data_IF_522222022291
#
_entry.id   IF_522222022291
#
_cell.length_a   1.000
_cell.length_b   1.000
_cell.length_c   1.000
_cell.angle_alpha   90.00
_cell.angle_beta   90.00
_cell.angle_gamma   90.00
#
_symmetry.space_group_name_H-M   'P 1'
#
loop_
_entity.id
_entity.type
_entity.pdbx_description
1 polymer ?
#
# COMPACT_ATOMS: atom_id res chain seq x y z
N UNK A 1 -58.62 -16.07 -19.51
CA UNK A 1 -58.88 -16.78 -18.40
C UNK A 1 -57.60 -17.45 -18.51
N UNK A 2 -57.38 -18.57 -17.22
CA UNK A 2 -56.34 -18.80 -16.82
C UNK A 2 -54.79 -18.79 -16.66
N UNK A 3 -54.74 -18.56 -15.06
CA UNK A 3 -53.85 -18.37 -14.50
C UNK A 3 -53.67 -19.93 -13.51
N UNK A 4 -52.35 -20.08 -14.31
CA UNK A 4 -51.97 -21.47 -13.80
C UNK A 4 -51.11 -21.46 -11.99
N UNK A 5 -51.35 -21.88 -11.11
CA UNK A 5 -50.73 -21.80 -9.88
C UNK A 5 -50.08 -23.41 -9.50
N UNK A 6 -48.66 -23.16 -9.51
CA UNK A 6 -47.85 -23.96 -8.88
C UNK A 6 -47.84 -23.83 -7.51
N UNK A 7 -48.55 -25.51 -6.72
CA UNK A 7 -48.46 -25.24 -5.34
C UNK A 7 -46.84 -26.90 -5.16
N UNK A 8 -46.04 -26.12 -4.41
CA UNK A 8 -45.26 -27.37 -4.37
C UNK A 8 -44.96 -27.46 -2.96
N UNK A 9 -45.34 -28.66 -2.31
CA UNK A 9 -45.93 -29.06 -1.05
C UNK A 9 -44.67 -30.02 -0.82
N UNK A 10 -43.25 -29.84 0.32
CA UNK A 10 -42.29 -30.57 0.45
C UNK A 10 -42.91 -31.02 2.12
N UNK A 11 -42.86 -31.93 1.92
CA UNK A 11 -43.12 -33.16 3.14
C UNK A 11 -41.48 -33.84 3.56
N UNK A 12 -40.91 -33.02 4.62
CA UNK A 12 -39.86 -33.20 5.40
C UNK A 12 -40.11 -34.50 6.60
N UNK A 13 -39.74 -35.70 5.73
CA UNK A 13 -39.40 -37.36 6.91
C UNK A 13 -38.29 -37.08 7.80
N UNK A 14 -38.38 -36.46 9.05
CA UNK A 14 -37.87 -36.77 9.91
C UNK A 14 -37.95 -38.22 10.29
N UNK A 15 -36.50 -38.93 10.34
CA UNK A 15 -36.74 -40.50 10.85
C UNK A 15 -34.69 -40.05 12.27
N UNK A 16 -35.19 -40.25 13.22
CA UNK A 16 -33.68 -40.51 14.20
C UNK A 16 -34.28 -41.86 14.49
N UNK A 17 -32.70 -42.78 14.41
CA UNK A 17 -32.85 -43.66 15.23
C UNK A 17 -31.94 -43.71 16.65
N UNK A 18 -32.46 -43.37 18.16
CA UNK A 18 -32.00 -44.14 19.18
C UNK A 18 -31.64 -45.41 18.83
N UNK A 19 -30.42 -45.80 19.39
CA UNK A 19 -29.71 -47.27 19.92
C UNK A 19 -28.81 -47.51 20.65
N UNK A 20 -28.89 -47.58 21.61
CA UNK A 20 -28.46 -48.29 23.11
C UNK A 20 -26.84 -48.34 22.52
N UNK A 21 -26.09 -47.89 23.60
CA UNK A 21 -25.17 -48.77 24.71
C UNK A 21 -24.65 -50.20 24.53
N UNK A 22 -23.63 -50.28 24.22
CA UNK A 22 -22.65 -51.30 24.28
C UNK A 22 -21.11 -50.63 25.24
N UNK A 23 -21.51 -50.77 26.36
CA UNK A 23 -20.13 -51.04 27.00
C UNK A 23 -19.03 -52.57 26.48
N UNK A 24 -18.14 -51.70 26.48
CA UNK A 24 -16.81 -52.88 26.09
C UNK A 24 -15.60 -52.72 26.70
N UNK A 25 -14.97 -52.31 27.46
CA UNK A 25 -13.27 -52.24 27.73
C UNK A 25 -12.55 -52.38 26.62
N UNK A 26 -11.43 -51.46 26.71
CA UNK A 26 -10.47 -51.31 26.22
C UNK A 26 -9.34 -50.07 27.05
N UNK A 27 -8.68 -50.48 27.83
CA UNK A 27 -7.41 -50.14 28.78
C UNK A 27 -6.51 -50.55 27.81
N UNK A 28 -6.21 -49.91 27.16
CA UNK A 28 -5.09 -49.24 26.22
C UNK A 28 -4.10 -48.21 26.61
N UNK A 29 -2.93 -48.23 27.38
CA UNK A 29 -1.64 -47.21 27.55
C UNK A 29 -1.96 -45.95 27.09
N UNK A 30 -2.17 -45.18 27.91
CA UNK A 30 -1.77 -43.83 28.06
C UNK A 30 -0.06 -43.64 27.60
N UNK A 31 0.52 -43.91 26.54
CA UNK A 31 1.59 -43.64 26.37
C UNK A 31 2.22 -42.01 25.75
N UNK A 32 1.23 -40.90 26.35
CA UNK A 32 1.63 -39.99 26.04
C UNK A 32 3.10 -39.09 25.67
N UNK A 33 3.32 -39.61 24.61
CA UNK A 33 4.81 -38.50 24.15
C UNK A 33 4.06 -37.17 24.13
N UNK A 34 4.28 -36.28 25.22
CA UNK A 34 3.97 -35.21 25.07
C UNK A 34 5.24 -34.42 24.46
N UNK A 35 4.85 -34.46 23.07
CA UNK A 35 6.41 -33.47 22.49
C UNK A 35 5.64 -32.10 22.77
N UNK A 36 5.90 -31.56 23.78
CA UNK A 36 5.81 -29.93 23.80
C UNK A 36 7.56 -29.52 23.96
N UNK A 37 8.17 -29.54 22.34
CA UNK A 37 9.14 -28.70 22.90
C UNK A 37 8.72 -27.11 22.85
N UNK A 38 8.69 -26.87 23.94
CA UNK A 38 9.00 -25.20 24.25
C UNK A 38 9.84 -24.64 23.05
N UNK A 39 9.57 -24.17 21.87
CA UNK A 39 10.48 -23.45 21.44
C UNK A 39 10.76 -21.69 22.15
N UNK A 40 12.00 -22.59 23.35
CA UNK A 40 12.80 -21.15 23.99
C UNK A 40 13.91 -20.74 23.08
N UNK A 41 13.45 -19.76 22.64
CA UNK A 41 14.33 -19.25 21.89
C UNK A 41 13.40 -17.45 22.32
N UNK A 42 12.75 -17.12 23.36
CA UNK A 42 12.45 -15.99 23.57
C UNK A 42 13.72 -15.09 24.19
N UNK A 43 14.63 -14.67 23.46
CA UNK A 43 15.53 -13.99 23.52
C UNK A 43 14.77 -12.94 23.82
N UNK A 44 14.74 -11.80 24.79
CA UNK A 44 14.24 -10.50 25.41
C UNK A 44 15.01 -9.71 24.30
N UNK A 45 14.65 -8.85 23.54
CA UNK A 45 15.13 -7.90 22.66
C UNK A 45 14.67 -6.99 23.39
N UNK A 46 15.94 -6.51 24.25
CA UNK A 46 16.33 -4.89 24.85
C UNK A 46 15.28 -3.55 24.11
N UNK A 47 15.20 -2.68 24.60
CA UNK A 47 15.35 -1.47 23.75
C UNK A 47 16.15 -1.34 22.57
N UNK A 48 15.67 -1.64 21.15
CA UNK A 48 16.32 -0.97 20.02
C UNK A 48 16.17 0.25 20.24
N UNK A 49 17.70 0.76 20.86
CA UNK A 49 18.09 2.44 20.52
C UNK A 49 18.46 2.41 18.63
N UNK A 50 17.18 2.95 18.37
CA UNK A 50 17.81 4.00 17.26
C UNK A 50 18.27 3.30 16.05
N UNK A 51 18.67 2.06 15.89
CA UNK A 51 19.80 1.70 14.74
C UNK A 51 18.99 2.16 13.03
N UNK A 52 19.78 2.86 12.84
CA UNK A 52 19.18 3.71 11.57
C UNK A 52 19.02 1.98 10.45
N UNK A 53 17.66 1.60 9.94
CA UNK A 53 17.84 0.16 9.43
C UNK A 53 18.48 0.41 7.98
N UNK A 54 19.30 -0.12 8.16
CA UNK A 54 20.29 -0.33 6.70
C UNK A 54 19.24 -0.44 5.29
N UNK A 55 18.80 -0.21 4.84
CA UNK A 55 17.94 -0.35 3.71
C UNK A 55 18.44 -1.72 2.73
N UNK A 56 17.13 -2.18 2.20
CA UNK A 56 17.80 -3.23 1.82
C UNK A 56 17.41 -3.45 0.45
N UNK A 57 18.46 -4.09 -0.32
CA UNK A 57 18.04 -4.49 -1.76
C UNK A 57 17.39 -5.28 -2.30
N UNK A 58 16.64 -5.61 -3.15
CA UNK A 58 16.30 -6.58 -3.90
C UNK A 58 17.91 -7.95 -3.99
N UNK A 59 18.81 -6.86 -4.83
CA UNK A 59 19.99 -7.66 -4.79
C UNK A 59 20.69 -8.53 -3.54
N UNK A 60 20.30 -8.13 -2.55
CA UNK A 60 20.63 -8.79 -0.82
C UNK A 60 19.72 -10.26 -0.59
N UNK A 61 18.58 -9.61 -0.52
CA UNK A 61 17.36 -10.90 -0.62
C UNK A 61 17.64 -12.00 -1.66
N UNK A 62 17.86 -11.52 -2.61
CA UNK A 62 18.43 -12.44 -4.06
C UNK A 62 19.40 -13.29 -3.98
N UNK A 63 20.46 -12.96 -3.38
CA UNK A 63 21.57 -13.51 -3.17
C UNK A 63 21.55 -14.41 -1.66
N UNK A 64 20.69 -13.88 -0.94
CA UNK A 64 20.76 -14.08 0.88
C UNK A 64 19.69 -15.34 0.74
N UNK A 65 18.53 -15.22 -0.01
CA UNK A 65 17.44 -15.71 0.24
C UNK A 65 16.80 -16.91 -1.08
N UNK A 66 16.49 -16.32 -2.08
CA UNK A 66 16.02 -16.36 -2.80
C UNK A 66 16.95 -17.19 -4.21
N UNK A 67 17.59 -17.18 -4.39
CA UNK A 67 18.68 -18.24 -4.95
C UNK A 67 18.95 -18.94 -4.57
N UNK A 68 19.52 -19.36 -3.16
CA UNK A 68 19.23 -20.55 -2.34
C UNK A 68 18.66 -21.46 -2.15
N UNK A 69 17.01 -20.66 -2.39
CA UNK A 69 16.20 -21.38 -1.70
C UNK A 69 15.03 -21.23 -2.43
N UNK A 70 14.91 -20.76 -3.13
CA UNK A 70 13.69 -20.33 -3.81
C UNK A 70 13.78 -20.76 -5.39
N UNK A 71 14.82 -20.29 -6.28
CA UNK A 71 14.99 -20.12 -7.38
C UNK A 71 14.94 -21.59 -8.33
N UNK A 72 15.56 -22.14 -7.33
CA UNK A 72 15.93 -23.99 -8.13
C UNK A 72 14.33 -24.44 -8.25
N UNK A 73 13.35 -24.07 -7.31
CA UNK A 73 11.86 -24.41 -8.12
C UNK A 73 11.36 -23.49 -8.34
N UNK A 74 11.15 -21.80 -8.40
CA UNK A 74 10.82 -20.92 -8.72
C UNK A 74 11.43 -19.77 -9.77
N UNK A 75 12.26 -21.05 -10.58
CA UNK A 75 13.20 -19.73 -11.70
C UNK A 75 12.27 -19.63 -12.86
N UNK A 76 12.94 -19.49 -14.24
CA UNK A 76 12.15 -19.78 -15.35
C UNK A 76 11.34 -21.14 -16.03
N UNK A 77 11.67 -22.03 -15.64
CA UNK A 77 10.79 -23.45 -15.40
C UNK A 77 10.04 -23.42 -14.36
N UNK A 78 9.89 -22.92 -13.32
CA UNK A 78 8.94 -23.01 -12.05
C UNK A 78 7.81 -21.94 -12.99
N UNK A 79 6.39 -22.29 -12.46
CA UNK A 79 5.04 -21.80 -12.99
C UNK A 79 5.43 -20.16 -11.86
N UNK A 80 6.47 -19.98 -11.19
CA UNK A 80 6.77 -18.44 -10.60
C UNK A 80 8.04 -18.07 -10.74
N UNK A 81 8.69 -17.06 -11.25
CA UNK A 81 9.95 -16.60 -11.88
C UNK A 81 10.26 -15.94 -10.81
N UNK A 82 11.84 -15.83 -9.97
CA UNK A 82 11.86 -15.34 -8.91
C UNK A 82 13.81 -14.65 -9.28
N UNK A 83 14.04 -14.80 -10.50
CA UNK A 83 15.44 -14.52 -11.00
C UNK A 83 15.54 -13.48 -11.05
N UNK A 84 14.37 -12.60 -11.57
CA UNK A 84 14.56 -11.27 -11.57
C UNK A 84 13.51 -10.40 -10.60
N UNK A 85 13.99 -8.95 -11.05
CA UNK A 85 13.39 -7.99 -9.65
C UNK A 85 12.02 -7.72 -10.32
N UNK A 86 11.68 -7.61 -11.05
CA UNK A 86 9.81 -7.55 -12.39
C UNK A 86 9.31 -8.52 -11.71
N UNK A 87 9.80 -9.89 -12.04
CA UNK A 87 9.11 -11.04 -11.69
C UNK A 87 9.20 -11.18 -10.28
N UNK A 88 9.99 -11.12 -9.18
CA UNK A 88 9.71 -11.13 -7.97
C UNK A 88 8.84 -10.22 -7.25
N UNK A 89 8.94 -9.10 -7.32
CA UNK A 89 8.06 -7.97 -7.26
C UNK A 89 6.83 -8.02 -7.47
N UNK A 90 6.44 -8.72 -8.94
CA UNK A 90 4.69 -9.12 -9.18
C UNK A 90 4.05 -9.81 -8.69
N UNK A 91 5.31 -10.62 -7.60
CA UNK A 91 4.78 -11.66 -6.79
C UNK A 91 5.16 -11.33 -5.02
N UNK A 92 5.69 -10.34 -4.88
CA UNK A 92 6.18 -10.03 -3.53
C UNK A 92 4.90 -10.50 -2.18
N UNK A 93 3.53 -9.34 -2.53
CA UNK A 93 2.33 -11.01 -1.00
C UNK A 93 2.27 -11.81 -1.16
N UNK A 94 3.22 -12.45 -2.30
CA UNK A 94 2.28 -14.49 -2.53
C UNK A 94 3.91 -14.93 -1.77
N UNK A 95 5.06 -14.48 -1.91
CA UNK A 95 5.77 -14.25 -0.98
C UNK A 95 5.84 -13.66 -0.04
N UNK A 96 5.87 -12.82 1.16
CA UNK A 96 5.14 -12.33 1.74
C UNK A 96 3.83 -13.64 3.04
N UNK A 97 3.15 -14.44 2.08
CA UNK A 97 2.50 -15.07 2.53
C UNK A 97 2.60 -16.35 2.84
N UNK A 98 3.39 -16.99 1.61
CA UNK A 98 3.99 -17.87 1.70
C UNK A 98 5.06 -18.23 2.36
N UNK A 99 5.64 -17.59 2.68
CA UNK A 99 7.69 -17.80 3.45
C UNK A 99 7.26 -17.23 4.84
N UNK A 100 7.06 -16.07 4.71
CA UNK A 100 7.21 -15.34 6.28
C UNK A 100 6.12 -16.04 7.25
N UNK A 101 4.36 -15.48 7.08
CA UNK A 101 3.12 -15.97 7.23
C UNK A 101 3.32 -17.34 7.44
N UNK A 102 2.67 -17.78 6.22
CA UNK A 102 2.18 -19.51 6.89
C UNK A 102 3.95 -20.34 6.70
N UNK A 103 4.63 -19.97 6.84
CA UNK A 103 6.06 -20.81 6.71
C UNK A 103 6.21 -21.84 6.00
N UNK A 104 5.50 -22.19 4.78
CA UNK A 104 5.77 -23.64 3.86
C UNK A 104 6.24 -23.18 3.10
N UNK A 105 7.23 -22.18 3.03
CA UNK A 105 8.14 -22.05 1.49
C UNK A 105 9.51 -22.01 2.89
N UNK A 106 10.46 -22.63 2.01
CA UNK A 106 10.77 -23.37 1.01
C UNK A 106 9.67 -24.93 1.84
N UNK A 107 9.66 -25.53 0.73
CA UNK A 107 8.68 -26.62 1.22
C UNK A 107 9.70 -27.40 2.23
N UNK A 108 9.08 -28.39 2.65
CA UNK A 108 9.92 -29.69 4.37
C UNK A 108 10.65 -30.36 3.40
N UNK A 109 10.37 -30.98 2.29
CA UNK A 109 11.63 -31.56 1.68
C UNK A 109 13.63 -30.62 1.17
N UNK A 110 12.94 -28.92 1.39
CA UNK A 110 13.97 -28.63 1.44
C UNK A 110 13.99 -27.62 2.88
N UNK A 111 15.75 -27.32 2.79
CA UNK A 111 15.98 -26.27 3.89
C UNK A 111 15.64 -25.41 4.17
N UNK A 112 14.92 -24.76 5.16
CA UNK A 112 14.16 -23.90 5.67
C UNK A 112 14.55 -23.20 5.51
N UNK A 113 14.29 -21.56 5.64
CA UNK A 113 14.52 -19.67 5.61
C UNK A 113 15.26 -20.38 7.52
N UNK A 114 16.36 -19.67 7.57
CA UNK A 114 16.82 -19.19 9.07
C UNK A 114 16.14 -18.10 9.84
N UNK A 115 16.40 -17.67 10.64
CA UNK A 115 15.36 -16.72 11.72
C UNK A 115 16.01 -15.48 10.97
N UNK A 116 17.28 -15.22 10.77
CA UNK A 116 18.01 -14.14 9.88
C UNK A 116 17.83 -13.57 8.46
N UNK A 117 17.13 -14.93 7.74
CA UNK A 117 16.79 -14.87 6.27
C UNK A 117 15.19 -14.14 5.94
N UNK A 118 14.76 -15.01 7.00
CA UNK A 118 13.26 -14.35 6.70
C UNK A 118 13.01 -12.90 7.69
N UNK A 119 14.18 -12.21 8.53
CA UNK A 119 13.84 -11.19 9.08
C UNK A 119 14.42 -10.14 7.76
N UNK A 120 15.28 -10.64 7.00
CA UNK A 120 16.05 -9.89 5.75
C UNK A 120 14.89 -9.53 4.47
N UNK A 121 14.29 -10.94 4.19
CA UNK A 121 13.25 -10.78 3.88
C UNK A 121 11.99 -9.76 3.95
N UNK A 122 11.97 -10.09 5.29
CA UNK A 122 10.29 -9.62 5.84
C UNK A 122 11.15 -7.54 5.89
N UNK A 123 12.04 -7.59 6.09
CA UNK A 123 12.24 -5.76 6.15
C UNK A 123 12.74 -5.49 4.72
N UNK A 124 12.58 -6.23 3.60
CA UNK A 124 12.72 -5.61 2.28
C UNK A 124 12.08 -5.44 1.82
N UNK A 125 10.31 -6.21 2.35
CA UNK A 125 9.11 -6.23 1.89
C UNK A 125 8.35 -4.83 2.45
N UNK A 126 8.78 -4.99 3.59
CA UNK A 126 8.45 -3.97 4.36
C UNK A 126 8.65 -2.54 3.86
N UNK A 127 9.97 -2.08 3.19
CA UNK A 127 10.30 -1.19 2.77
C UNK A 127 9.60 -1.14 1.75
N UNK A 128 8.41 -1.88 0.63
CA UNK A 128 8.14 -1.93 -0.28
C UNK A 128 8.84 -2.51 -1.17
N UNK A 129 9.74 -3.11 -0.88
CA UNK A 129 10.57 -3.91 -1.77
C UNK A 129 11.41 -3.70 -2.99
N UNK A 130 12.34 -2.47 -2.54
CA UNK A 130 13.47 -1.71 -3.11
C UNK A 130 13.98 -2.56 -4.12
N UNK A 131 14.04 -1.95 -5.43
CA UNK A 131 15.18 -2.78 -6.38
C UNK A 131 16.81 -2.55 -6.11
N UNK A 132 17.17 -1.38 -5.94
CA UNK A 132 18.02 -0.55 -5.01
C UNK A 132 18.49 -0.06 -3.63
N UNK A 133 19.53 0.25 -3.09
CA UNK A 133 19.86 1.02 -1.63
C UNK A 133 19.13 2.58 -2.41
N UNK A 134 18.80 3.01 -1.80
CA UNK A 134 18.91 4.35 -1.93
C UNK A 134 19.98 5.00 -1.01
N UNK A 135 20.84 5.57 -1.54
CA UNK A 135 22.26 6.11 -0.73
C UNK A 135 21.57 7.54 -0.15
N UNK A 136 21.45 7.41 1.51
CA UNK A 136 20.68 8.87 1.87
C UNK A 136 21.54 10.28 1.90
N UNK A 137 23.07 9.55 1.75
CA UNK A 137 23.59 10.74 1.76
C UNK A 137 24.09 11.30 -0.24
N UNK A 138 23.38 10.71 -1.05
CA UNK A 138 23.61 11.11 -2.13
C UNK A 138 22.24 12.56 -2.13
N UNK A 139 22.86 13.48 -2.24
CA UNK A 139 21.37 14.48 -2.45
C UNK A 139 20.60 14.37 -3.89
N UNK A 140 19.25 14.38 -3.89
CA UNK A 140 19.01 14.35 -5.26
C UNK A 140 19.33 15.31 -6.19
N UNK A 141 20.27 14.45 -6.76
CA UNK A 141 21.06 15.31 -7.94
C UNK A 141 20.26 14.89 -9.13
N UNK A 142 19.55 16.36 -9.40
CA UNK A 142 18.15 16.70 -10.84
C UNK A 142 18.65 16.09 -11.90
N UNK A 143 18.55 15.35 -12.56
CA UNK A 143 18.77 14.29 -13.78
C UNK A 143 19.93 15.23 -14.11
N UNK A 144 20.60 15.32 -14.94
CA UNK A 144 21.77 16.29 -15.99
C UNK A 144 21.36 16.14 -17.23
N UNK A 145 20.78 17.48 -17.31
CA UNK A 145 20.48 18.13 -18.73
C UNK A 145 20.92 17.06 -19.80
N UNK A 146 20.49 16.50 -20.67
CA UNK A 146 20.90 16.10 -21.99
C UNK A 146 21.76 16.68 -22.19
N UNK A 147 22.93 16.05 -21.96
CA UNK A 147 24.05 16.73 -23.65
C UNK A 147 23.66 16.81 -25.28
N UNK A 148 23.50 17.08 -25.73
CA UNK A 148 22.92 16.65 -27.01
C UNK A 148 24.40 15.83 -28.07
N UNK A 149 24.09 14.88 -28.38
CA UNK A 149 25.25 14.01 -28.91
C UNK A 149 24.02 13.45 -29.95
N UNK A 150 24.17 13.95 -31.15
CA UNK A 150 23.57 13.66 -32.52
C UNK A 150 23.73 12.17 -32.83
N UNK A 151 23.08 11.27 -32.52
CA UNK A 151 23.08 9.86 -33.28
C UNK A 151 21.67 8.81 -32.98
N UNK A 152 20.58 9.01 -33.93
CA UNK A 152 19.59 8.00 -33.41
C UNK A 152 19.71 6.78 -33.89
N UNK A 153 19.91 6.04 -32.22
CA UNK A 153 19.12 4.51 -32.29
C UNK A 153 18.05 4.59 -31.46
N UNK A 154 17.00 3.92 -32.31
CA UNK A 154 15.75 3.27 -31.74
C UNK A 154 15.69 2.81 -30.22
N UNK A 155 16.12 3.46 -28.66
CA UNK A 155 16.02 2.71 -27.64
C UNK A 155 14.67 2.84 -26.97
N UNK A 156 14.28 1.64 -26.53
CA UNK A 156 12.67 1.55 -26.64
C UNK A 156 13.04 1.49 -24.75
N UNK A 157 13.78 2.62 -24.16
CA UNK A 157 14.06 2.29 -22.73
C UNK A 157 12.84 2.93 -22.08
N UNK A 158 11.98 2.56 -21.22
CA UNK A 158 10.64 3.08 -20.47
C UNK A 158 11.54 4.19 -19.91
N UNK A 159 11.74 4.88 -19.53
CA UNK A 159 12.06 6.27 -18.63
C UNK A 159 11.17 6.21 -17.95
N UNK A 160 11.39 6.13 -16.28
CA UNK A 160 10.26 6.26 -15.71
C UNK A 160 10.04 7.89 -15.36
N UNK A 161 8.86 7.67 -15.12
CA UNK A 161 8.27 9.64 -14.98
C UNK A 161 8.82 9.97 -14.09
N UNK A 162 9.00 11.51 -14.40
CA UNK A 162 10.09 12.60 -13.36
C UNK A 162 8.88 12.66 -12.37
N UNK A 163 9.09 12.91 -11.09
CA UNK A 163 7.70 13.28 -10.02
C UNK A 163 7.07 14.70 -10.54
N UNK A 164 5.89 14.18 -10.69
CA UNK A 164 5.09 15.35 -11.03
C UNK A 164 4.61 15.41 -12.85
N UNK A 165 5.10 14.37 -14.08
CA UNK A 165 4.29 14.44 -15.11
C UNK A 165 3.30 13.65 -15.03
N UNK A 166 2.97 13.94 -16.25
CA UNK A 166 1.01 13.28 -16.82
C UNK A 166 1.74 12.17 -16.94
N UNK A 167 1.07 10.93 -16.65
CA UNK A 167 1.02 10.09 -16.73
C UNK A 167 0.48 9.91 -18.28
N UNK A 168 1.18 8.87 -19.44
CA UNK A 168 0.17 8.74 -20.75
C UNK A 168 -0.69 7.59 -20.33
N UNK A 169 -1.01 7.02 -21.71
CA UNK A 169 -1.88 5.75 -22.55
C UNK A 169 -0.37 5.28 -22.81
N UNK A 170 0.02 5.64 -23.49
CA UNK A 170 1.44 4.89 -23.71
C UNK A 170 2.02 4.01 -22.79
N UNK A 171 2.16 4.53 -21.65
CA UNK A 171 3.01 4.62 -20.30
C UNK A 171 2.26 3.36 -19.39
N UNK A 172 1.04 3.76 -19.27
CA UNK A 172 0.51 2.59 -18.66
C UNK A 172 -0.08 1.26 -19.70
N UNK A 173 0.06 2.01 -20.70
CA UNK A 173 -0.25 0.03 -21.93
C UNK A 173 1.25 -0.73 -22.02
N UNK A 174 2.25 -0.01 -21.85
CA UNK A 174 3.50 -0.93 -21.70
C UNK A 174 3.97 -1.30 -20.42
N UNK A 175 3.32 -0.72 -19.31
CA UNK A 175 3.80 -1.01 -17.87
C UNK A 175 2.84 -2.16 -17.19
N UNK A 176 1.44 -2.02 -17.49
CA UNK A 176 0.79 -2.56 -17.11
C UNK A 176 -0.31 -3.45 -18.11
N UNK A 177 -0.88 -2.43 -18.95
CA UNK A 177 -2.08 -3.27 -19.97
C UNK A 177 -1.40 -4.78 -20.59
N UNK A 178 -0.04 -4.12 -21.30
CA UNK A 178 0.60 -5.57 -22.35
C UNK A 178 0.58 -6.65 -21.54
N UNK A 179 1.58 -6.52 -19.72
CA UNK A 179 2.12 -7.53 -19.41
C UNK A 179 0.93 -8.43 -18.95
N UNK A 180 -0.16 -7.76 -18.64
CA UNK A 180 -0.91 -8.33 -17.71
C UNK A 180 -2.32 -8.24 -17.87
N UNK A 181 -2.77 -7.89 -19.03
CA UNK A 181 -4.10 -7.68 -19.14
C UNK A 181 -4.38 -7.61 -20.92
N UNK A 182 -3.34 -7.27 -21.76
CA UNK A 182 -3.73 -7.41 -23.25
C UNK A 182 -3.96 -9.06 -23.58
N UNK A 183 -2.99 -9.64 -22.72
CA UNK A 183 -2.77 -11.20 -23.47
C UNK A 183 -4.15 -12.12 -23.56
N UNK A 184 -5.55 -11.47 -22.57
CA UNK A 184 -6.58 -12.07 -22.37
C UNK A 184 -7.62 -10.56 -22.31
N UNK A 185 -7.20 -9.69 -22.06
CA UNK A 185 -8.13 -8.74 -22.75
C UNK A 185 -7.79 -8.06 -24.40
N UNK A 186 -6.99 -8.50 -25.14
CA UNK A 186 -6.80 -7.99 -26.82
C UNK A 186 -8.01 -8.17 -27.72
N UNK A 187 -7.60 -7.81 -28.63
CA UNK A 187 -8.59 -7.82 -30.06
C UNK A 187 -9.66 -9.11 -29.75
N UNK A 188 -9.39 -10.22 -29.30
CA UNK A 188 -10.24 -11.41 -28.72
C UNK A 188 -11.22 -11.62 -27.67
N UNK A 189 -10.39 -10.61 -26.39
CA UNK A 189 -11.46 -10.66 -25.31
C UNK A 189 -12.30 -9.48 -25.69
N UNK A 190 -13.13 -10.11 -24.65
CA UNK A 190 -14.57 -9.46 -24.54
C UNK A 190 -14.30 -7.61 -23.98
N UNK A 191 -13.00 -7.55 -23.67
CA UNK A 191 -12.89 -5.85 -23.27
C UNK A 191 -11.76 -5.65 -24.42
N UNK A 192 -11.62 -4.96 -25.25
CA UNK A 192 -10.19 -4.60 -25.65
C UNK A 192 -9.40 -3.43 -24.85
N UNK A 193 -8.17 -3.44 -24.78
CA UNK A 193 -7.13 -2.87 -23.81
C UNK A 193 -6.13 -2.31 -24.81
N UNK A 194 -5.92 -2.88 -25.80
CA UNK A 194 -4.81 -2.63 -26.64
C UNK A 194 -5.00 -1.18 -27.62
N UNK A 195 -6.02 -0.58 -27.71
CA UNK A 195 -6.43 0.73 -28.10
C UNK A 195 -7.04 1.81 -26.73
N UNK A 196 -6.51 2.73 -27.30
CA UNK A 196 -7.35 4.21 -26.37
C UNK A 196 -8.25 4.19 -26.16
N UNK A 197 -8.99 4.22 -27.32
CA UNK A 197 -10.53 4.51 -27.45
C UNK A 197 -11.25 3.13 -26.75
N UNK A 198 -11.03 2.10 -27.03
CA UNK A 198 -11.74 1.02 -25.78
C UNK A 198 -11.52 1.17 -24.56
N UNK A 199 -9.89 1.76 -24.31
CA UNK A 199 -9.66 1.85 -22.77
C UNK A 199 -10.84 2.77 -22.15
N UNK A 200 -10.77 4.21 -22.67
CA UNK A 200 -11.36 5.27 -22.43
C UNK A 200 -12.78 4.85 -22.05
N UNK A 201 -13.42 3.95 -23.08
CA UNK A 201 -15.53 3.61 -23.39
C UNK A 201 -15.04 2.49 -21.57
N UNK A 202 -13.92 1.74 -21.09
CA UNK A 202 -14.29 0.94 -20.35
C UNK A 202 -13.58 1.14 -19.04
N UNK A 203 -12.95 2.36 -18.55
CA UNK A 203 -12.63 3.04 -17.16
C UNK A 203 -13.08 2.55 -16.36
N UNK A 204 -14.66 2.71 -15.96
CA UNK A 204 -14.96 2.18 -15.62
C UNK A 204 -14.73 1.00 -14.97
N UNK A 205 -15.13 -0.21 -15.85
CA UNK A 205 -15.03 -1.86 -15.40
C UNK A 205 -13.26 -1.89 -15.37
N UNK A 206 -12.59 -1.13 -16.03
CA UNK A 206 -11.00 -1.47 -15.29
C UNK A 206 -10.75 -0.84 -13.67
N UNK A 207 -11.41 0.20 -13.65
CA UNK A 207 -10.94 0.85 -12.42
C UNK A 207 -11.78 -0.29 -11.19
N UNK A 208 -12.83 -0.73 -11.70
CA UNK A 208 -13.92 -1.36 -10.45
C UNK A 208 -12.86 -3.00 -10.71
N UNK A 209 -12.50 -3.81 -11.62
CA UNK A 209 -11.92 -5.13 -11.71
C UNK A 209 -10.27 -4.90 -11.22
N UNK A 210 -9.83 -4.11 -11.46
CA UNK A 210 -8.26 -4.04 -11.46
C UNK A 210 -7.95 -3.22 -10.50
N UNK A 211 -8.53 -2.07 -10.01
CA UNK A 211 -8.29 -1.19 -8.88
C UNK A 211 -8.91 -1.35 -7.54
N UNK A 212 -10.64 -1.50 -7.89
CA UNK A 212 -11.11 -1.95 -6.52
C UNK A 212 -11.80 -2.51 -6.04
N UNK A 213 -11.61 -4.04 -7.16
CA UNK A 213 -11.68 -5.16 -7.02
C UNK A 213 -10.99 -6.20 -7.04
N UNK A 214 -9.50 -5.79 -7.99
CA UNK A 214 -8.67 -6.73 -7.48
C UNK A 214 -8.55 -8.35 -8.26
N UNK A 215 -9.52 -8.31 -8.50
CA UNK A 215 -10.16 -9.31 -9.30
C UNK A 215 -9.17 -9.78 -10.71
N UNK A 216 -8.61 -8.67 -11.31
CA UNK A 216 -7.79 -8.44 -12.28
C UNK A 216 -6.67 -7.99 -12.42
N UNK A 217 -5.71 -9.03 -12.63
CA UNK A 217 -5.74 -10.18 -13.50
C UNK A 217 -6.14 -11.19 -12.57
N UNK A 218 -6.61 -12.33 -12.63
CA UNK A 218 -7.18 -13.22 -12.09
C UNK A 218 -6.08 -14.54 -11.58
N UNK A 219 -5.30 -14.70 -12.23
CA UNK A 219 -3.84 -15.05 -11.40
C UNK A 219 -3.37 -14.56 -10.90
N UNK A 220 -2.71 -13.04 -11.41
CA UNK A 220 -1.32 -12.43 -10.80
C UNK A 220 -2.24 -10.92 -10.97
N UNK A 221 -3.17 -10.48 -9.71
CA UNK A 221 -3.65 -9.53 -9.55
C UNK A 221 -2.38 -8.41 -9.48
N UNK A 222 -2.93 -7.06 -9.99
CA UNK A 222 -1.73 -6.46 -10.08
C UNK A 222 -0.83 -5.51 -9.37
N UNK A 223 0.35 -5.73 -8.46
CA UNK A 223 1.12 -4.83 -7.49
C UNK A 223 0.36 -3.54 -6.93
N UNK A 224 1.11 -3.23 -5.49
CA UNK A 224 -0.09 -2.43 -5.09
C UNK A 224 0.84 -0.98 -5.88
N UNK A 225 2.02 -0.23 -6.27
CA UNK A 225 2.82 -0.06 -7.35
C UNK A 225 2.00 -0.54 -8.54
N UNK A 226 1.58 -0.80 -9.22
CA UNK A 226 0.81 -0.91 -10.41
C UNK A 226 -0.43 -0.58 -10.34
N UNK A 227 -1.14 -0.72 -9.29
CA UNK A 227 -2.64 -0.14 -8.91
C UNK A 227 -2.69 1.34 -8.80
N UNK A 228 -1.34 1.82 -8.04
CA UNK A 228 -1.15 3.28 -7.66
C UNK A 228 -0.94 3.75 -8.96
N UNK A 229 -0.29 3.29 -10.07
CA UNK A 229 0.09 4.15 -11.15
C UNK A 229 -0.74 4.11 -12.19
N UNK A 230 -1.85 3.14 -12.16
CA UNK A 230 -3.27 2.99 -12.74
C UNK A 230 -3.99 3.92 -12.57
N UNK A 231 -3.87 4.14 -11.04
CA UNK A 231 -5.04 4.88 -10.25
C UNK A 231 -4.53 6.39 -11.03
N UNK A 232 -3.42 6.78 -10.49
CA UNK A 232 -2.81 7.93 -10.49
C UNK A 232 -2.88 8.52 -11.96
N UNK A 233 -2.96 7.25 -12.88
CA UNK A 233 -3.09 7.31 -14.68
C UNK A 233 -4.99 8.55 -14.83
N UNK A 234 -5.65 7.45 -13.59
CA UNK A 234 -6.71 7.28 -14.27
C UNK A 234 -7.43 9.11 -13.59
N UNK A 235 -7.63 9.36 -12.32
CA UNK A 235 -7.03 10.47 -11.78
C UNK A 235 -6.94 11.81 -12.36
N UNK A 236 -5.85 11.47 -13.04
CA UNK A 236 -5.53 12.51 -13.95
C UNK A 236 -6.46 12.45 -15.41
N UNK A 237 -7.39 12.03 -15.28
CA UNK A 237 -8.22 11.69 -16.71
C UNK A 237 -8.29 10.89 -18.02
N UNK A 238 -7.17 10.12 -17.72
CA UNK A 238 -6.84 8.89 -18.64
C UNK A 238 -6.02 9.42 -19.35
N UNK A 239 -5.31 10.91 -19.82
CA UNK A 239 -4.94 11.10 -21.01
C UNK A 239 -4.11 10.13 -21.62
N UNK A 240 -4.47 10.15 -23.35
CA UNK A 240 -3.83 9.76 -24.45
C UNK A 240 -2.30 9.60 -24.74
N UNK A 241 -2.13 11.04 -24.76
CA UNK A 241 -0.66 11.21 -24.52
C UNK A 241 -0.14 11.83 -23.34
N UNK A 242 0.76 12.61 -23.64
CA UNK A 242 1.79 13.53 -22.84
C UNK A 242 0.47 14.73 -22.99
N UNK A 243 0.06 15.08 -21.76
CA UNK A 243 -1.03 16.37 -22.67
C UNK A 243 -0.03 17.39 -22.80
N UNK A 244 -0.01 17.66 -24.25
CA UNK A 244 0.78 19.23 -24.97
C UNK A 244 0.28 20.53 -23.79
N UNK A 245 1.34 20.72 -23.41
CA UNK A 245 1.36 21.77 -21.74
C UNK A 245 0.42 22.56 -22.66
N UNK A 246 -0.42 22.85 -21.90
CA UNK A 246 -1.19 23.61 -22.24
C UNK A 246 -0.74 25.09 -22.32
N UNK A 247 -0.25 25.99 -22.83
CA UNK A 247 0.37 27.03 -23.11
C UNK A 247 -0.47 28.03 -21.87
N UNK A 248 0.46 28.29 -20.72
CA UNK A 248 -0.46 29.06 -19.79
C UNK A 248 -1.60 29.97 -20.29
N UNK A 249 -2.78 29.59 -20.19
CA UNK A 249 -3.77 29.97 -20.20
C UNK A 249 -3.50 31.57 -19.81
N UNK A 250 -3.28 32.47 -20.74
CA UNK A 250 -3.06 34.07 -20.64
C UNK A 250 -4.20 34.43 -20.33
N UNK A 251 -4.56 34.49 -19.00
CA UNK A 251 -6.12 35.30 -18.04
C UNK A 251 -5.96 36.82 -19.05
N UNK A 252 -7.40 36.70 -19.91
CA UNK A 252 -7.32 38.18 -20.56
C UNK A 252 -7.38 38.81 -19.07
N UNK A 253 -6.92 40.32 -19.20
CA UNK A 253 -6.12 41.22 -18.83
C UNK A 253 -7.33 41.30 -17.70
N UNK A 254 -7.41 41.78 -16.52
CA UNK A 254 -8.26 41.32 -15.14
C UNK A 254 -9.28 43.45 -16.25
N UNK A 255 -10.74 43.35 -16.17
CA UNK A 255 -11.16 44.69 -16.81
C UNK A 255 -10.51 45.71 -15.97
N UNK A 256 -9.75 46.95 -16.42
CA UNK A 256 -9.31 48.12 -15.84
C UNK A 256 -10.36 48.51 -15.25
N UNK A 257 -10.04 47.86 -13.39
CA UNK A 257 -11.02 48.85 -12.50
C UNK A 257 -10.69 50.30 -12.78
N UNK A 258 -11.16 51.44 -13.00
CA UNK A 258 -11.73 53.18 -12.69
C UNK A 258 -11.36 53.07 -11.57
N UNK A 259 -10.17 53.00 -11.02
CA UNK A 259 -9.78 53.33 -9.65
C UNK A 259 -10.08 54.60 -9.44
N UNK A 260 -11.34 54.98 -8.64
CA UNK A 260 -11.60 56.85 -8.33
C UNK A 260 -10.35 57.41 -7.69
N UNK A 261 -10.03 58.54 -7.59
CA UNK A 261 -8.78 58.76 -7.24
C UNK A 261 -9.00 58.77 -5.54
N UNK A 262 -7.66 58.35 -5.22
CA UNK A 262 -7.74 58.29 -3.82
C UNK A 262 -7.41 59.88 -3.15
N UNK A 263 -7.73 59.41 -1.65
CA UNK A 263 -7.42 61.03 -1.10
C UNK A 263 -6.41 61.12 -0.62
N UNK A 264 -5.87 62.46 -0.46
CA UNK A 264 -4.30 62.93 -0.54
C UNK A 264 -3.30 62.18 0.72
N UNK A 265 -2.70 61.74 1.10
CA UNK A 265 -1.80 61.45 2.06
C UNK A 265 -1.39 62.55 3.12
N UNK A 266 -1.71 62.29 4.33
CA UNK A 266 -1.11 63.44 5.16
C UNK A 266 -0.12 63.06 5.43
N UNK A 267 0.97 64.79 5.76
CA UNK A 267 2.56 65.17 6.10
C UNK A 267 2.90 64.46 7.02
N UNK A 268 4.26 64.15 6.50
CA UNK A 268 5.08 63.13 6.92
C UNK A 268 5.89 64.33 8.50
N UNK A 269 5.99 63.52 9.62
CA UNK A 269 6.84 64.29 10.44
C UNK A 269 7.87 64.44 10.41
N UNK A 270 8.82 65.18 11.20
CA UNK A 270 10.11 65.52 10.76
C UNK A 270 11.40 65.09 11.10
N UNK A 271 12.57 65.05 11.16
CA UNK A 271 13.77 64.20 11.02
C UNK A 271 14.06 64.90 12.74
N UNK A 272 14.40 63.80 13.31
CA UNK A 272 15.14 63.91 14.79
C UNK A 272 16.52 63.85 14.43
N UNK A 273 16.96 64.65 15.16
CA UNK A 273 18.57 65.19 15.31
C UNK A 273 19.84 64.09 15.69
N UNK A 274 21.03 64.03 14.99
CA UNK A 274 22.21 63.06 14.61
C UNK A 274 22.63 63.09 15.93
N UNK A 275 23.23 61.91 16.66
CA UNK A 275 23.78 61.84 17.91
C UNK A 275 25.47 61.91 17.63
N UNK A 276 26.12 62.58 18.26
CA UNK A 276 27.56 62.44 18.39
C UNK A 276 28.46 60.87 18.65
N UNK A 277 29.45 60.86 18.07
CA UNK A 277 30.04 59.46 18.30
C UNK A 277 31.21 59.73 19.57
N UNK A 278 31.04 59.09 20.24
CA UNK A 278 31.61 58.51 21.40
C UNK A 278 33.02 57.86 21.53
N UNK A 279 34.04 57.86 22.13
CA UNK A 279 35.54 58.08 21.41
C UNK A 279 35.74 56.47 21.91
N UNK A 280 36.33 55.28 21.88
CA UNK A 280 35.96 54.03 22.01
C UNK A 280 36.58 53.75 23.17
N UNK A 281 36.12 52.52 24.26
CA UNK A 281 36.86 52.26 25.66
C UNK A 281 37.40 50.67 25.16
N UNK A 282 38.76 50.55 25.54
CA UNK A 282 39.19 49.31 25.72
C UNK A 282 38.60 48.30 25.84
N UNK A 283 38.33 47.29 24.81
CA UNK A 283 38.11 45.64 24.88
C UNK A 283 38.53 44.94 26.14
N UNK A 284 38.34 44.81 27.21
CA UNK A 284 38.03 43.50 28.22
C UNK A 284 37.20 42.25 27.61
N UNK A 285 38.00 41.17 27.44
CA UNK A 285 37.23 40.00 26.41
C UNK A 285 35.73 39.77 27.63
N UNK A 286 34.97 39.65 26.64
CA UNK A 286 33.94 39.21 27.35
C UNK A 286 33.45 37.43 27.43
N UNK A 287 32.76 37.10 28.08
CA UNK A 287 32.72 35.43 28.86
C UNK A 287 32.16 35.04 27.78
N UNK A 288 32.28 34.40 26.71
CA UNK A 288 31.19 33.86 25.63
C UNK A 288 30.51 33.34 25.73
N UNK A 289 29.00 33.73 25.23
CA UNK A 289 27.82 33.32 25.35
C UNK A 289 27.57 32.37 25.07
N UNK A 290 26.66 31.48 26.25
CA UNK A 290 26.20 30.26 25.78
C UNK A 290 25.65 30.28 24.74
N UNK A 291 25.28 28.86 23.98
CA UNK A 291 24.37 28.70 22.57
C UNK A 291 22.94 28.81 23.06
N UNK A 292 22.36 29.98 22.25
CA UNK A 292 20.90 29.58 22.17
C UNK A 292 20.19 28.60 21.83
N UNK A 293 19.73 28.28 23.10
CA UNK A 293 18.64 26.66 22.91
C UNK A 293 17.73 26.83 21.43
N UNK A 294 18.45 26.03 20.50
CA UNK A 294 17.49 25.64 19.34
C UNK A 294 16.16 25.98 19.43
N UNK A 295 15.09 26.56 18.89
CA UNK A 295 13.87 26.35 18.77
C UNK A 295 12.96 25.09 18.99
N UNK A 296 12.54 24.88 19.85
CA UNK A 296 11.56 23.35 19.78
C UNK A 296 10.88 23.04 18.91
N UNK A 297 10.62 22.36 17.94
CA UNK A 297 10.39 22.18 16.77
C UNK A 297 8.53 22.05 17.48
N UNK A 298 7.80 23.27 16.41
CA UNK A 298 6.32 22.61 16.82
C UNK A 298 6.14 21.54 16.61
N UNK A 299 5.60 20.43 17.28
CA UNK A 299 4.48 19.07 17.13
C UNK A 299 3.74 19.56 15.55
N UNK A 300 3.97 18.80 14.43
CA UNK A 300 3.45 18.99 13.25
C UNK A 300 1.74 18.23 13.56
N UNK A 301 0.32 19.05 12.87
CA UNK A 301 -0.72 18.06 13.46
C UNK A 301 -1.54 16.54 12.76
N UNK A 302 -0.72 15.72 13.80
CA UNK A 302 -0.50 14.33 12.76
C UNK A 302 -2.07 14.67 12.83
N UNK A 303 -2.75 13.47 11.45
CA UNK A 303 -3.87 13.61 10.62
C UNK A 303 -5.04 12.27 11.59
N UNK A 304 -5.39 12.62 12.47
CA UNK A 304 -6.32 11.43 12.92
C UNK A 304 -7.35 10.89 11.74
N UNK A 305 -7.16 9.54 11.96
CA UNK A 305 -8.57 8.58 11.21
C UNK A 305 -9.96 8.74 11.89
N UNK A 306 -10.90 8.67 11.40
CA UNK A 306 -11.91 8.76 12.48
C UNK A 306 -12.47 7.54 12.33
N UNK A 307 -13.59 7.05 13.26
CA UNK A 307 -14.65 5.90 13.35
C UNK A 307 -15.76 6.04 11.97
N UNK A 308 -16.22 7.44 11.82
CA UNK A 308 -16.96 7.71 10.23
C UNK A 308 -16.17 7.35 9.13
N UNK A 309 -14.83 7.69 9.16
CA UNK A 309 -14.39 7.01 7.76
C UNK A 309 -14.25 5.61 7.73
N UNK A 310 -13.34 5.10 8.44
CA UNK A 310 -13.44 3.52 8.80
C UNK A 310 -14.64 3.04 8.79
N UNK A 311 -15.60 3.46 9.45
CA UNK A 311 -16.89 2.79 9.01
C UNK A 311 -17.68 3.12 7.52
N UNK A 312 -17.64 4.11 6.82
CA UNK A 312 -17.75 4.35 5.60
C UNK A 312 -17.23 3.70 4.39
N UNK A 313 -16.03 3.70 4.75
CA UNK A 313 -15.02 2.67 3.54
C UNK A 313 -14.46 1.42 3.64
N UNK A 314 -14.68 1.08 5.44
CA UNK A 314 -14.59 -0.15 5.20
C UNK A 314 -15.37 -1.07 5.99
N UNK A 315 -16.31 -1.00 7.28
CA UNK A 315 -17.13 -1.81 7.83
C UNK A 315 -18.06 -1.99 7.04
N UNK A 316 -19.22 -1.04 6.43
CA UNK A 316 -20.14 -0.83 6.12
C UNK A 316 -20.22 -1.32 4.79
N UNK A 317 -19.43 -1.52 3.50
CA UNK A 317 -19.19 -2.15 2.23
C UNK A 317 -19.02 -3.68 2.77
N UNK A 318 -17.59 -4.19 3.68
CA UNK A 318 -16.83 -5.40 3.57
C UNK A 318 -17.38 -6.14 5.12
N UNK A 319 -17.68 -5.16 5.66
CA UNK A 319 -18.33 -5.96 7.14
C UNK A 319 -19.87 -6.44 8.14
N UNK A 320 -20.66 -5.13 7.87
CA UNK A 320 -21.52 -4.97 8.30
C UNK A 320 -23.03 -6.16 7.65
N UNK A 321 -22.92 -6.27 6.56
CA UNK A 321 -23.28 -6.92 5.47
C UNK A 321 -23.86 -8.28 6.00
N UNK A 322 -22.33 -9.20 6.82
CA UNK A 322 -22.15 -10.36 7.67
C UNK A 322 -22.14 -10.16 8.98
N UNK A 323 -21.59 -8.89 9.33
CA UNK A 323 -21.54 -9.00 10.63
C UNK A 323 -22.45 -7.59 11.35
N UNK A 324 -23.99 -7.89 10.95
CA UNK A 324 -25.04 -6.53 11.70
C UNK A 324 -25.66 -7.09 12.56
N UNK A 325 -26.69 -6.85 13.02
CA UNK A 325 -27.40 -7.62 14.00
C UNK A 325 -27.64 -9.09 14.05
N UNK A 326 -27.75 -9.49 12.95
CA UNK A 326 -28.46 -11.30 13.06
C UNK A 326 -26.39 -11.62 12.58
N UNK A 327 -25.46 -11.19 12.44
CA UNK A 327 -24.03 -12.12 12.58
C UNK A 327 -23.67 -11.78 13.89
N UNK A 328 -22.79 -13.06 14.24
CA UNK A 328 -22.42 -13.31 15.33
C UNK A 328 -21.73 -12.14 16.14
N UNK A 329 -21.25 -11.48 15.67
CA UNK A 329 -20.80 -10.03 15.48
C UNK A 329 -21.13 -9.35 14.91
N UNK A 330 -21.50 -7.92 16.03
CA UNK A 330 -22.63 -6.67 15.13
C UNK A 330 -21.36 -6.08 15.24
N UNK A 331 -21.27 -5.28 14.27
CA UNK A 331 -20.02 -3.73 13.38
C UNK A 331 -21.09 -2.97 12.92
N UNK A 332 -21.95 -2.33 13.20
CA UNK A 332 -23.25 -1.56 13.43
C UNK A 332 -22.83 -0.18 13.67
N UNK A 333 -22.15 -0.25 15.12
CA UNK A 333 -22.42 1.12 15.52
C UNK A 333 -20.60 0.90 16.35
N UNK A 334 -20.52 2.19 16.36
CA UNK A 334 -19.22 2.17 16.92
C UNK A 334 -18.86 1.91 18.77
N UNK A 335 -19.67 1.79 19.59
CA UNK A 335 -19.94 0.90 20.51
C UNK A 335 -19.51 -0.67 20.23
N UNK A 336 -20.58 -1.10 19.56
CA UNK A 336 -20.28 -2.63 19.32
C UNK A 336 -18.70 -3.10 18.52
N UNK A 337 -18.41 -2.36 17.82
CA UNK A 337 -17.08 -2.57 17.13
C UNK A 337 -16.21 -2.18 17.91
N UNK A 338 -16.37 -1.40 19.00
CA UNK A 338 -14.97 -0.91 20.39
C UNK A 338 -15.06 -2.04 20.87
N UNK A 339 -16.19 -3.07 21.52
CA UNK A 339 -15.97 -4.29 22.17
C UNK A 339 -15.84 -5.25 21.48
N UNK A 340 -15.27 -5.44 19.76
CA UNK A 340 -15.20 -6.41 19.36
C UNK A 340 -13.62 -6.20 18.66
N UNK A 341 -12.91 -5.03 18.92
CA UNK A 341 -11.76 -4.76 18.27
C UNK A 341 -10.66 -5.28 18.07
N UNK A 342 -10.21 -6.03 19.29
CA UNK A 342 -9.76 -7.09 19.17
C UNK A 342 -9.94 -8.27 18.24
N UNK A 343 -10.81 -8.95 18.24
CA UNK A 343 -11.45 -9.65 17.05
C UNK A 343 -10.92 -9.31 15.84
N UNK A 344 -12.02 -8.08 15.21
CA UNK A 344 -11.51 -7.16 14.19
C UNK A 344 -9.83 -7.61 13.82
N UNK A 345 -9.05 -6.78 14.65
CA UNK A 345 -7.87 -6.81 14.70
C UNK A 345 -6.98 -8.28 14.01
N UNK A 346 -7.67 -8.81 14.82
CA UNK A 346 -7.05 -10.52 14.78
C UNK A 346 -7.44 -10.98 13.88
N UNK A 347 -8.59 -11.48 13.37
CA UNK A 347 -9.24 -11.58 12.43
C UNK A 347 -8.81 -10.95 10.86
N UNK A 348 -8.89 -9.83 10.95
CA UNK A 348 -8.40 -9.05 9.85
C UNK A 348 -6.99 -8.67 9.40
N UNK A 349 -6.48 -8.02 10.71
CA UNK A 349 -5.02 -7.79 10.21
C UNK A 349 -4.03 -8.82 10.45
N UNK A 350 -4.59 -9.61 11.66
CA UNK A 350 -3.54 -10.52 12.16
C UNK A 350 -3.87 -11.84 10.92
N UNK A 351 -4.71 -12.45 11.21
CA UNK A 351 -4.87 -13.71 9.94
C UNK A 351 -5.36 -13.09 8.69
N UNK A 352 -5.52 -12.06 8.37
CA UNK A 352 -6.09 -12.22 6.85
C UNK A 352 -7.40 -12.60 6.77
N UNK A 353 -8.20 -13.56 7.33
CA UNK A 353 -9.10 -14.79 7.00
C UNK A 353 -10.55 -13.77 6.46
N UNK A 354 -10.21 -12.32 7.23
CA UNK A 354 -11.71 -11.60 6.77
C UNK A 354 -11.27 -10.18 5.83
N UNK A 355 -12.43 -10.40 5.20
CA UNK A 355 -14.03 -10.73 4.66
C UNK A 355 -13.20 -12.21 3.85
N UNK A 356 -14.23 -13.44 3.85
CA UNK A 356 -13.94 -15.00 3.76
C UNK A 356 -14.14 -14.54 2.14
N UNK A 357 -14.70 -13.87 1.41
CA UNK A 357 -15.23 -14.41 0.05
C UNK A 357 -13.92 -13.00 -0.57
N UNK A 358 -13.13 -12.01 -0.17
CA UNK A 358 -12.79 -10.64 -0.99
C UNK A 358 -11.80 -10.02 -0.15
N UNK A 359 -10.97 -10.46 -0.06
CA UNK A 359 -9.74 -9.73 0.73
C UNK A 359 -9.79 -7.90 1.05
N UNK A 360 -9.80 -7.39 1.82
CA UNK A 360 -10.16 -5.63 2.18
C UNK A 360 -8.86 -5.20 0.83
N UNK A 361 -9.08 -3.59 0.29
CA UNK A 361 -8.48 -3.13 -0.21
C UNK A 361 -7.46 -2.53 0.02
N UNK A 362 -6.24 -2.46 0.00
CA UNK A 362 -5.01 -1.88 0.41
C UNK A 362 -5.09 -0.64 1.20
N UNK A 363 -5.90 -0.01 0.12
CA UNK A 363 -6.05 1.77 0.98
C UNK A 363 -7.17 1.48 2.60
N UNK A 364 -7.96 0.60 2.11
CA UNK A 364 -8.83 -0.13 3.07
C UNK A 364 -8.44 -0.63 4.47
N UNK A 365 -7.46 -1.55 4.28
CA UNK A 365 -6.92 -2.31 5.00
C UNK A 365 -5.52 -0.91 5.87
N UNK A 366 -4.73 -0.51 5.43
CA UNK A 366 -4.06 0.59 5.82
C UNK A 366 -5.07 0.95 6.44
N UNK A 367 -6.02 2.04 5.97
CA UNK A 367 -6.74 2.98 7.09
C UNK A 367 -7.89 2.57 8.50
N UNK A 368 -7.77 0.99 8.33
CA UNK A 368 -8.44 -0.26 9.51
C UNK A 368 -7.18 0.03 10.27
N UNK A 369 -6.56 -0.67 10.11
CA UNK A 369 -4.95 -0.62 10.62
C UNK A 369 -4.78 0.57 11.63
N UNK A 370 -4.29 1.88 10.63
CA UNK A 370 -3.66 2.98 11.63
C UNK A 370 -5.00 3.61 12.55
N UNK A 371 -6.14 2.81 12.17
CA UNK A 371 -7.25 3.58 12.92
C UNK A 371 -6.96 2.58 14.26
N UNK A 372 -7.28 1.57 14.06
CA UNK A 372 -6.68 0.60 15.29
C UNK A 372 -5.67 1.14 15.90
N UNK A 373 -4.42 0.81 15.39
CA UNK A 373 -3.19 1.42 16.02
C UNK A 373 -2.95 2.67 16.65
N UNK A 374 -4.12 3.98 16.20
CA UNK A 374 -4.46 5.41 17.04
C UNK A 374 -5.68 5.33 18.18
N UNK A 375 -5.47 3.50 18.68
CA UNK A 375 -6.51 3.55 19.69
C UNK A 375 -7.72 3.53 18.76
N UNK A 376 -8.39 3.52 17.99
CA UNK A 376 -9.61 3.43 17.52
C UNK A 376 -10.83 4.35 18.05
N UNK A 377 -10.15 5.84 17.86
CA UNK A 377 -11.06 6.79 18.20
C UNK A 377 -12.36 7.16 17.46
N UNK A 378 -12.88 7.54 18.33
CA UNK A 378 -14.53 7.97 17.76
C UNK A 378 -14.46 8.93 16.60
N UNK A 379 -13.61 10.00 16.81
CA UNK A 379 -13.50 11.37 16.48
C UNK A 379 -12.48 11.99 16.10
#
# INVERSE_FOLDING_TARGET
>A
MSTLNFRFTFTLKSSIPSLSLLLLSGLAALSSCNYSNPKSSSQALGPRLGTTTATVSYEMVRNTVFAPHCVRCHGSAGGVNLESYAEVFSHARGIEQEALLQGTMPPSSRTPLTGAEKELLGSWLDQGAPEFVRDPTLPIIAPPAPEASSTPLPSSTPTLPVPGGVISYAQVKQRIFTPSCVKCHGHAGGVNLETYSHVKENLELITREAITEKSMPPRHPLSDDDTLFLKSWIEQGAPEGALEAVPPVTSPPPPAIIIAPAPSPAPAPSPTPAPETPTAPVIVPAPESAPVPAPVPVPVPVLRVTYAQVRDQVFTPSCIRCHGKKGGVNLETYSNVKVNIDLVEEAVIVNGTMPPRKALLTDNFQLLKTWIEQGSPEN
#
